data_IF_035872109272
#
_entry.id   IF_035872109272
#
_cell.length_a   1.000
_cell.length_b   1.000
_cell.length_c   1.000
_cell.angle_alpha   90.00
_cell.angle_beta   90.00
_cell.angle_gamma   90.00
#
_symmetry.space_group_name_H-M   'P 1'
#
loop_
_entity.id
_entity.type
_entity.pdbx_description
1 polymer ?
#
# COMPACT_ATOMS: atom_id res chain seq x y z
N UNK A 1 0.17 10.61 -15.98
CA UNK A 1 -0.04 9.15 -15.19
C UNK A 1 1.05 8.34 -15.11
N UNK A 2 1.49 7.21 -14.46
CA UNK A 2 2.33 6.54 -14.11
C UNK A 2 2.08 5.49 -14.10
N UNK A 3 2.91 4.43 -14.89
CA UNK A 3 2.71 2.75 -15.50
C UNK A 3 2.99 1.47 -14.13
N UNK A 4 2.24 1.21 -13.42
CA UNK A 4 3.37 0.06 -12.74
C UNK A 4 3.11 -1.47 -13.51
N UNK A 5 4.26 -2.14 -13.27
CA UNK A 5 3.67 -3.88 -14.08
C UNK A 5 2.71 -4.30 -13.58
N UNK A 6 1.82 -4.80 -14.32
CA UNK A 6 0.92 -6.12 -14.66
C UNK A 6 0.94 -7.36 -14.14
N UNK A 7 1.51 -7.54 -12.74
CA UNK A 7 2.28 -8.45 -11.86
C UNK A 7 1.71 -8.92 -10.91
N UNK A 8 0.48 -8.77 -10.26
CA UNK A 8 -0.65 -8.59 -9.65
C UNK A 8 0.06 -7.86 -8.50
N UNK A 9 0.56 -7.19 -8.53
CA UNK A 9 1.57 -6.43 -7.17
C UNK A 9 1.26 -4.69 -7.43
N UNK A 10 0.65 -4.33 -8.63
CA UNK A 10 0.24 -2.69 -9.30
C UNK A 10 -0.16 -1.93 -8.12
N UNK A 11 -1.03 -2.35 -7.21
CA UNK A 11 -1.71 -1.74 -6.04
C UNK A 11 -0.46 -1.05 -5.23
N UNK A 12 0.63 -2.29 -4.74
CA UNK A 12 1.31 -2.43 -4.06
C UNK A 12 2.72 -0.96 -3.96
N UNK A 13 2.87 -1.40 -5.40
CA UNK A 13 3.99 -1.05 -5.93
C UNK A 13 3.51 0.86 -6.34
N UNK A 14 2.11 1.02 -6.65
CA UNK A 14 1.82 2.19 -6.97
C UNK A 14 1.29 2.87 -6.22
N UNK A 15 1.11 2.61 -4.74
CA UNK A 15 1.27 3.00 -3.49
C UNK A 15 1.94 3.46 -2.74
N UNK A 16 3.36 2.40 -3.06
CA UNK A 16 4.46 2.59 -2.30
C UNK A 16 4.95 3.86 -2.75
N UNK A 17 5.27 3.57 -4.07
CA UNK A 17 5.45 4.89 -4.96
C UNK A 17 4.95 6.37 -4.47
N UNK A 18 3.62 6.06 -4.88
CA UNK A 18 2.83 7.51 -4.77
C UNK A 18 3.19 7.98 -3.04
N UNK A 19 2.95 7.02 -1.99
CA UNK A 19 3.35 7.60 -0.81
C UNK A 19 4.95 7.72 -0.51
N UNK A 20 5.47 7.47 -1.29
CA UNK A 20 7.54 8.41 -1.50
C UNK A 20 7.17 9.72 -2.19
N UNK A 21 6.62 9.70 -3.03
CA UNK A 21 6.57 11.11 -4.09
C UNK A 21 5.65 11.87 -3.51
N UNK A 22 4.78 11.28 -2.37
CA UNK A 22 3.75 12.76 -1.37
C UNK A 22 4.91 13.04 -0.40
N UNK A 23 5.50 11.74 0.04
CA UNK A 23 6.61 12.23 1.48
C UNK A 23 7.40 13.14 1.11
N UNK A 24 8.06 13.43 -0.20
CA UNK A 24 8.83 14.05 -0.57
C UNK A 24 8.60 15.72 -1.11
N UNK A 25 7.41 15.91 -1.79
CA UNK A 25 6.74 16.83 -2.05
C UNK A 25 5.99 17.73 -1.82
N UNK A 26 4.31 16.93 -1.01
CA UNK A 26 3.43 17.33 -0.73
C UNK A 26 3.15 17.18 1.33
N UNK A 27 3.83 16.48 1.77
CA UNK A 27 3.76 16.13 2.93
C UNK A 27 4.27 17.35 4.06
N UNK A 28 3.21 17.64 4.97
CA UNK A 28 4.35 18.53 6.13
C UNK A 28 5.18 17.36 6.86
N UNK A 29 6.42 18.38 7.57
CA UNK A 29 7.64 17.63 8.42
C UNK A 29 7.00 16.79 9.77
N UNK A 30 5.77 16.90 9.95
CA UNK A 30 5.19 16.44 10.79
C UNK A 30 4.65 15.01 10.32
N UNK A 31 3.55 15.20 9.01
CA UNK A 31 3.08 13.97 8.59
C UNK A 31 4.82 12.93 8.37
N UNK A 32 5.55 13.43 7.40
CA UNK A 32 6.73 13.25 7.25
C UNK A 32 7.20 12.19 8.57
N UNK A 33 7.54 12.98 9.54
CA UNK A 33 8.23 12.27 10.78
C UNK A 33 7.04 10.89 11.42
N UNK A 34 5.59 11.28 11.10
CA UNK A 34 4.81 10.24 11.47
C UNK A 34 4.53 8.99 10.72
N UNK A 35 4.59 9.66 9.38
CA UNK A 35 4.66 7.86 8.85
C UNK A 35 5.71 6.93 8.89
N UNK A 36 6.92 7.69 9.15
CA UNK A 36 8.43 6.93 9.09
C UNK A 36 8.47 6.67 10.69
N UNK A 37 7.79 6.77 11.44
CA UNK A 37 7.72 6.31 12.80
C UNK A 37 6.59 5.25 13.14
N UNK A 38 5.63 5.05 12.09
CA UNK A 38 4.83 4.15 12.01
C UNK A 38 5.44 2.58 11.31
N UNK A 39 6.18 3.04 10.03
CA UNK A 39 7.13 2.12 9.46
C UNK A 39 8.16 1.55 10.51
N UNK A 40 8.96 2.27 10.93
CA UNK A 40 10.03 1.83 12.27
C UNK A 40 9.16 1.20 13.43
N UNK A 41 8.12 1.17 13.85
CA UNK A 41 7.51 0.53 15.01
C UNK A 41 7.11 -0.99 14.37
N UNK A 42 6.46 -0.95 12.97
CA UNK A 42 6.25 -2.04 12.17
C UNK A 42 7.16 -3.66 12.13
N UNK A 43 8.30 -3.54 12.65
CA UNK A 43 9.30 -4.37 12.53
C UNK A 43 8.62 -5.08 13.72
N UNK A 44 8.65 -4.44 15.32
CA UNK A 44 8.63 -4.92 16.61
C UNK A 44 6.88 -5.50 16.73
N UNK A 45 5.93 -4.95 15.70
CA UNK A 45 4.82 -5.35 15.78
C UNK A 45 4.79 -6.64 14.81
N UNK A 46 5.28 -7.06 13.83
CA UNK A 46 5.21 -7.83 13.12
C UNK A 46 6.25 -9.50 13.89
N UNK A 47 6.96 -9.08 14.73
CA UNK A 47 7.63 -10.22 15.47
C UNK A 47 6.89 -10.24 16.55
N UNK A 48 6.40 -9.26 16.97
CA UNK A 48 5.24 -9.73 18.56
C UNK A 48 4.32 -10.43 17.97
N UNK A 49 3.70 -10.48 16.34
CA UNK A 49 2.62 -11.01 16.02
C UNK A 49 3.35 -12.84 15.66
N UNK A 50 3.90 -12.70 15.62
CA UNK A 50 4.45 -14.33 15.16
C UNK A 50 5.18 -14.40 14.00
N UNK A 51 5.55 -13.66 12.70
CA UNK A 51 6.39 -13.13 11.70
C UNK A 51 7.63 -13.42 11.89
N UNK A 52 8.75 -14.24 11.25
CA UNK A 52 9.65 -14.74 11.26
C UNK A 52 10.81 -13.49 10.98
N UNK A 53 11.99 -13.67 11.89
CA UNK A 53 13.18 -12.55 12.05
C UNK A 53 13.31 -12.63 10.50
N UNK A 54 13.00 -13.53 9.40
CA UNK A 54 13.64 -12.83 8.20
C UNK A 54 12.79 -11.66 7.60
N UNK A 55 12.16 -11.28 8.14
CA UNK A 55 11.45 -9.56 7.88
C UNK A 55 12.05 -8.68 7.79
N UNK A 56 13.56 -9.04 8.10
CA UNK A 56 14.75 -8.12 8.71
C UNK A 56 14.92 -7.19 7.37
N UNK A 57 15.29 -8.27 6.28
CA UNK A 57 15.57 -7.52 5.13
C UNK A 57 14.51 -6.55 4.68
N UNK A 58 13.28 -6.94 4.50
CA UNK A 58 12.29 -6.70 3.86
C UNK A 58 12.14 -5.40 4.55
N UNK A 59 12.22 -5.02 5.99
CA UNK A 59 12.11 -3.84 6.42
C UNK A 59 12.75 -3.09 6.08
N UNK A 60 14.46 -3.55 5.93
CA UNK A 60 15.24 -2.67 6.39
C UNK A 60 15.55 -2.27 4.52
N UNK A 61 14.89 -3.13 3.84
CA UNK A 61 15.07 -2.42 1.90
C UNK A 61 13.69 -1.22 2.07
N UNK A 62 12.68 -1.35 3.05
CA UNK A 62 11.61 -0.66 2.91
C UNK A 62 11.94 0.63 3.99
N UNK A 63 12.54 0.67 4.89
CA UNK A 63 12.75 1.98 5.73
C UNK A 63 13.80 3.17 4.76
N UNK A 64 15.11 1.94 4.11
CA UNK A 64 15.72 3.26 3.52
C UNK A 64 15.30 4.21 2.58
N UNK A 65 14.44 4.27 1.92
CA UNK A 65 13.92 5.58 0.91
C UNK A 65 12.78 6.27 2.35
N UNK A 66 12.42 5.56 2.84
CA UNK A 66 11.51 6.68 3.95
C UNK A 66 12.86 7.29 5.10
N UNK A 67 14.01 6.68 5.10
CA UNK A 67 15.12 7.48 5.73
C UNK A 67 15.63 8.27 5.46
N UNK A 68 15.73 8.07 3.95
CA UNK A 68 16.38 9.31 3.62
C UNK A 68 15.74 10.51 2.82
N UNK A 69 14.19 10.36 2.23
CA UNK A 69 13.31 11.20 2.90
C UNK A 69 13.37 12.24 3.74
N UNK A 70 13.10 11.13 5.03
CA UNK A 70 12.88 12.17 5.97
C UNK A 70 14.15 13.09 6.40
N UNK A 71 15.62 12.51 6.16
CA UNK A 71 16.13 13.18 6.17
C UNK A 71 17.31 14.53 4.98
N UNK A 72 15.84 14.52 3.87
CA UNK A 72 16.23 15.39 3.26
C UNK A 72 16.65 15.36 1.98
N UNK A 73 17.45 14.12 1.80
CA UNK A 73 18.10 13.70 1.10
C UNK A 73 17.84 12.51 0.04
N UNK A 74 16.99 12.84 -0.49
CA UNK A 74 16.43 11.49 -2.26
C UNK A 74 15.79 12.83 -2.64
N UNK A 75 16.23 12.22 -3.94
CA UNK A 75 15.68 12.93 -5.39
C UNK A 75 14.41 12.01 -5.50
N UNK A 76 14.04 12.82 -6.45
CA UNK A 76 13.25 11.70 -7.61
C UNK A 76 13.76 10.84 -8.39
N UNK A 77 15.21 11.13 -9.02
CA UNK A 77 16.13 10.22 -9.73
C UNK A 77 16.19 8.70 -9.11
N UNK A 78 16.59 9.23 -7.51
CA UNK A 78 16.84 7.98 -6.68
C UNK A 78 15.61 7.40 -6.41
N UNK A 79 14.23 7.99 -6.12
CA UNK A 79 13.57 7.32 -6.04
C UNK A 79 12.77 6.10 -7.08
N UNK A 80 13.39 6.73 -8.56
CA UNK A 80 12.87 5.84 -9.72
C UNK A 80 13.96 4.73 -9.77
N UNK A 81 15.33 5.62 -9.33
CA UNK A 81 15.87 3.82 -9.41
C UNK A 81 15.90 3.03 -8.39
N UNK A 82 15.24 3.57 -6.93
CA UNK A 82 14.68 2.79 -6.36
C UNK A 82 13.62 1.53 -6.78
N UNK A 83 12.77 2.36 -7.10
CA UNK A 83 11.36 1.12 -7.84
C UNK A 83 11.64 1.07 -9.52
N UNK A 84 12.78 0.82 -9.82
CA UNK A 84 13.30 0.19 -11.28
C UNK A 84 14.11 -1.09 -10.94
N UNK A 85 14.40 -1.08 -9.64
CA UNK A 85 15.12 -2.05 -8.91
C UNK A 85 14.26 -3.11 -9.11
N UNK A 86 14.22 -4.45 -9.54
CA UNK A 86 13.00 -5.28 -9.34
C UNK A 86 13.28 -6.13 -7.87
N UNK A 87 14.35 -6.18 -7.32
CA UNK A 87 14.41 -7.22 -5.85
C UNK A 87 14.22 -5.79 -5.16
N UNK A 88 14.64 -4.68 -4.87
CA UNK A 88 14.54 -3.61 -3.98
C UNK A 88 12.79 -3.65 -3.98
N UNK A 89 11.94 -3.57 -5.35
CA UNK A 89 10.58 -2.89 -5.06
C UNK A 89 9.62 -4.55 -4.78
N UNK A 90 10.19 -5.50 -5.24
CA UNK A 90 9.81 -7.02 -4.58
C UNK A 90 9.63 -7.01 -2.89
N UNK A 91 11.21 -6.60 -2.67
CA UNK A 91 11.00 -6.49 -1.43
C UNK A 91 9.84 -5.47 -0.43
N UNK A 92 9.81 -4.27 -0.65
CA UNK A 92 8.71 -3.21 -0.99
C UNK A 92 7.35 -3.54 -0.58
N UNK A 93 7.62 -4.37 -1.65
CA UNK A 93 5.98 -5.16 -2.16
C UNK A 93 5.31 -5.72 -1.13
N UNK A 94 6.62 -7.05 -0.87
CA UNK A 94 6.24 -7.84 0.65
C UNK A 94 5.83 -7.20 1.64
N UNK A 95 6.88 -6.37 1.95
CA UNK A 95 6.46 -5.77 3.15
C UNK A 95 5.19 -5.16 3.62
N UNK A 96 4.86 -4.71 2.41
CA UNK A 96 3.42 -3.89 2.33
C UNK A 96 2.41 -4.99 2.77
N UNK A 97 2.02 -5.84 1.98
CA UNK A 97 1.80 -7.77 2.15
C UNK A 97 1.45 -7.51 3.60
N UNK A 98 2.87 -7.91 4.01
CA UNK A 98 3.04 -8.18 5.75
C UNK A 98 2.15 -7.25 6.52
N UNK A 99 2.06 -6.03 6.45
CA UNK A 99 1.40 -5.08 7.16
C UNK A 99 0.05 -5.03 6.66
N UNK A 100 -0.38 -5.67 5.75
CA UNK A 100 -1.66 -6.27 5.38
C UNK A 100 -1.91 -7.03 5.87
N UNK A 101 -1.58 -8.17 5.55
CA UNK A 101 -1.53 -9.27 6.49
C UNK A 101 -1.70 -9.22 8.21
N UNK A 102 -1.01 -8.45 9.37
CA UNK A 102 -1.07 -8.07 10.20
C UNK A 102 -2.41 -7.06 10.70
N UNK A 103 -2.27 -6.19 10.11
CA UNK A 103 -4.00 -5.23 10.36
C UNK A 103 -5.02 -6.24 10.02
N UNK A 104 -5.09 -7.31 9.33
CA UNK A 104 -6.16 -8.41 9.53
C UNK A 104 -6.42 -9.40 10.14
N UNK A 105 -5.18 -9.41 10.87
CA UNK A 105 -4.93 -10.69 12.06
C UNK A 105 -5.50 -9.74 13.25
N UNK A 106 -4.72 -8.67 13.14
CA UNK A 106 -5.17 -7.84 14.70
C UNK A 106 -6.51 -7.19 14.49
N UNK A 107 -7.09 -7.51 13.50
CA UNK A 107 -9.14 -7.00 13.74
C UNK A 107 -9.64 -8.03 12.92
N UNK A 108 -9.34 -9.12 13.19
CA UNK A 108 -10.09 -10.67 12.50
C UNK A 108 -11.75 -10.41 12.66
N UNK A 109 -12.20 -10.02 13.51
CA UNK A 109 -13.82 -9.91 14.15
C UNK A 109 -14.02 -8.88 12.88
N UNK A 110 -13.79 -8.14 12.75
CA UNK A 110 -13.95 -7.22 11.99
C UNK A 110 -14.05 -7.27 10.17
N UNK A 111 -12.96 -8.00 10.08
CA UNK A 111 -12.69 -8.43 8.32
C UNK A 111 -13.32 -9.25 8.29
N UNK A 112 -13.67 -10.49 8.95
CA UNK A 112 -14.20 -11.65 8.93
C UNK A 112 -15.82 -11.13 7.81
N UNK A 113 -16.54 -9.93 8.79
CA UNK A 113 -17.59 -9.28 7.60
C UNK A 113 -17.25 -8.77 6.28
N UNK A 114 -16.06 -8.58 6.07
CA UNK A 114 -15.88 -8.44 4.58
C UNK A 114 -15.75 -9.45 3.85
N UNK A 115 -15.05 -10.41 4.43
CA UNK A 115 -14.56 -11.58 3.74
C UNK A 115 -15.49 -12.54 3.43
N UNK A 116 -16.53 -12.34 3.99
CA UNK A 116 -17.74 -13.86 4.52
C UNK A 116 -17.69 -14.29 3.27
N UNK A 117 -18.81 -13.56 2.01
CA UNK A 117 -18.67 -14.25 0.61
C UNK A 117 -17.15 -15.04 0.00
N UNK A 118 -16.37 -14.75 0.86
CA UNK A 118 -15.24 -16.05 -0.03
C UNK A 118 -15.25 -17.30 0.37
N UNK A 119 -16.21 -17.49 1.73
CA UNK A 119 -15.75 -18.78 2.62
C UNK A 119 -14.67 -19.02 2.85
N UNK A 120 -14.21 -17.70 3.32
CA UNK A 120 -12.18 -18.15 3.60
C UNK A 120 -12.75 -17.60 5.30
N UNK A 121 -12.39 -18.24 5.99
CA UNK A 121 -11.23 -17.27 7.60
C UNK A 121 -10.56 -16.32 7.52
N UNK A 122 -9.83 -15.12 8.55
CA UNK A 122 -9.25 -14.09 8.40
C UNK A 122 -7.78 -14.98 7.70
N UNK A 123 -7.43 -15.83 8.42
CA UNK A 123 -6.38 -16.65 8.79
C UNK A 123 -5.94 -17.04 7.19
N UNK A 124 -6.87 -17.61 6.50
CA UNK A 124 -7.14 -18.58 5.40
C UNK A 124 -7.07 -17.06 3.93
N UNK A 125 -7.91 -16.24 4.65
CA UNK A 125 -7.59 -15.37 3.52
C UNK A 125 -6.18 -14.38 3.68
N UNK A 126 -5.66 -14.26 4.48
CA UNK A 126 -4.35 -13.79 4.67
C UNK A 126 -3.17 -14.33 3.86
N UNK A 127 -3.16 -15.82 4.11
CA UNK A 127 -2.29 -16.67 3.38
C UNK A 127 -2.28 -16.83 1.71
N UNK A 128 -3.71 -17.10 1.34
CA UNK A 128 -4.32 -17.42 0.12
C UNK A 128 -4.37 -16.11 -1.19
N UNK A 129 -4.67 -14.54 0.01
CA UNK A 129 -5.28 -13.92 -1.10
C UNK A 129 -4.05 -12.06 -0.54
N UNK A 130 -3.35 -12.39 0.23
CA UNK A 130 -2.85 -11.48 0.90
C UNK A 130 -1.28 -11.83 0.77
N UNK A 131 -0.82 -12.44 1.25
CA UNK A 131 0.50 -12.79 1.62
C UNK A 131 1.53 -13.45 0.45
N UNK A 132 0.63 -14.52 -0.51
CA UNK A 132 0.67 -15.19 -1.75
C UNK A 132 1.13 -13.98 -2.59
N UNK A 133 2.70 -14.21 -3.10
CA UNK A 133 3.01 -13.27 -4.13
C UNK A 133 2.01 -13.34 -5.67
N UNK A 134 1.95 -11.94 -5.83
CA UNK A 134 0.73 -11.61 -7.64
C UNK A 134 -0.38 -11.93 -6.87
N UNK A 135 -0.93 -11.91 -5.93
CA UNK A 135 -2.30 -11.78 -5.51
C UNK A 135 -2.68 -10.00 -5.98
N UNK A 136 -3.43 -9.93 -6.49
CA UNK A 136 -4.26 -8.61 -6.55
C UNK A 136 -4.69 -8.33 -5.48
N UNK A 137 -4.45 -6.68 -5.17
CA UNK A 137 -5.14 -6.12 -4.05
C UNK A 137 -6.82 -5.41 -4.03
N UNK A 138 -7.22 -6.05 -3.91
CA UNK A 138 -8.83 -5.17 -3.36
C UNK A 138 -9.57 -4.16 -2.65
N UNK A 139 -10.45 -4.15 -2.32
CA UNK A 139 -10.62 -2.83 -1.06
C UNK A 139 -10.59 -3.83 0.30
N UNK A 140 -10.61 -4.99 0.44
CA UNK A 140 -9.92 -5.33 1.99
C UNK A 140 -8.83 -5.13 1.90
N UNK A 141 -7.65 -5.28 1.11
CA UNK A 141 -6.26 -4.92 1.21
C UNK A 141 -6.17 -3.75 1.23
N UNK A 142 -6.68 -2.84 0.43
CA UNK A 142 -6.71 -1.10 0.44
C UNK A 142 -7.08 -0.76 1.73
N UNK A 143 -8.06 -1.26 2.63
CA UNK A 143 -8.56 -0.56 3.74
C UNK A 143 -7.94 -1.20 4.73
N UNK A 144 -7.42 -1.88 4.72
CA UNK A 144 -6.56 -2.60 5.84
C UNK A 144 -5.07 -1.90 5.77
N UNK A 145 -4.02 -1.94 4.74
CA UNK A 145 -3.17 -1.31 4.60
C UNK A 145 -2.98 0.58 4.82
N UNK A 146 -3.98 0.97 4.66
CA UNK A 146 -4.72 2.42 5.03
C UNK A 146 -5.08 2.55 6.31
N UNK A 147 -5.76 1.80 6.38
CA UNK A 147 -6.22 1.84 7.86
C UNK A 147 -5.00 1.62 9.22
N UNK A 148 -4.22 0.88 8.71
CA UNK A 148 -3.02 0.50 9.54
C UNK A 148 -1.85 1.52 9.49
N UNK A 149 -2.01 2.57 8.38
CA UNK A 149 -0.87 3.57 8.12
C UNK A 149 -1.35 4.84 8.20
N UNK A 150 -3.04 4.91 9.09
CA UNK A 150 -3.37 5.99 9.10
C UNK A 150 -3.40 7.07 8.14
N UNK A 151 -3.91 6.74 6.86
CA UNK A 151 -3.21 7.09 5.51
C UNK A 151 -4.59 6.83 4.88
N UNK A 152 -5.13 8.00 3.89
CA UNK A 152 -6.10 7.83 2.83
C UNK A 152 -5.38 7.63 1.11
N UNK A 153 -5.96 6.77 0.72
CA UNK A 153 -5.54 6.69 -0.88
C UNK A 153 -6.80 7.05 -2.04
N UNK A 154 -7.15 8.04 -2.53
CA UNK A 154 -8.30 7.92 -3.76
C UNK A 154 -7.86 6.85 -4.98
N UNK A 155 -8.79 6.30 -5.63
CA UNK A 155 -8.59 5.03 -6.46
C UNK A 155 -10.09 5.64 -7.40
N UNK A 156 -9.63 6.08 -8.62
CA UNK A 156 -10.48 6.63 -9.80
C UNK A 156 -10.40 5.35 -10.41
N UNK A 157 -12.36 4.79 -11.11
CA UNK A 157 -12.15 3.76 -11.55
C UNK A 157 -12.65 4.32 -13.02
N UNK A 158 -11.60 3.17 -14.15
CA UNK A 158 -11.87 3.49 -15.61
C UNK A 158 -12.50 1.80 -15.69
N UNK A 159 -13.75 2.27 -15.28
CA UNK A 159 -15.08 0.94 -16.04
C UNK A 159 -15.96 2.06 -17.06
N UNK A 160 -17.09 0.74 -17.53
CA UNK A 160 -17.83 1.64 -18.32
C UNK A 160 -18.82 1.86 -17.67
N UNK A 161 -19.20 2.25 -16.36
CA UNK A 161 -19.87 3.01 -14.94
C UNK A 161 -19.25 3.90 -14.85
N UNK A 162 -19.47 5.07 -16.02
CA UNK A 162 -19.61 6.65 -15.58
C UNK A 162 -20.49 6.78 -14.81
N UNK A 163 -20.06 7.79 -14.15
CA UNK A 163 -21.28 8.83 -13.49
C UNK A 163 -22.57 9.36 -14.44
N UNK A 164 -23.27 9.98 -13.94
CA UNK A 164 -24.83 9.85 -14.89
C UNK A 164 -24.06 11.20 -15.65
N UNK A 165 -23.01 12.02 -15.39
CA UNK A 165 -22.03 13.06 -16.01
C UNK A 165 -20.76 12.83 -17.28
N UNK A 166 -21.03 11.28 -17.50
CA UNK A 166 -19.88 10.92 -18.44
C UNK A 166 -18.61 10.52 -17.59
N UNK A 167 -18.34 10.95 -16.76
CA UNK A 167 -17.29 11.10 -15.38
C UNK A 167 -16.44 9.61 -15.01
N UNK A 168 -15.48 9.31 -15.24
CA UNK A 168 -14.64 7.94 -14.00
C UNK A 168 -15.40 8.20 -12.86
N UNK A 169 -15.95 6.79 -11.44
CA UNK A 169 -16.20 6.88 -10.79
C UNK A 169 -15.29 6.98 -9.99
N UNK A 170 -15.10 7.70 -8.97
CA UNK A 170 -13.52 7.58 -7.79
C UNK A 170 -14.01 7.43 -6.25
N UNK A 171 -13.79 7.09 -5.53
CA UNK A 171 -13.38 6.29 -4.17
C UNK A 171 -12.38 6.99 -3.84
N UNK A 172 -12.77 7.55 -2.08
CA UNK A 172 -11.30 7.41 -1.16
C UNK A 172 -11.49 6.71 -0.02
N UNK A 173 -10.46 5.99 0.10
CA UNK A 173 -10.23 4.74 1.19
C UNK A 173 -9.02 5.44 2.49
N UNK A 174 -9.58 5.67 3.69
CA UNK A 174 -11.36 5.77 4.04
C UNK A 174 -11.60 6.96 3.53
N UNK A 175 -13.04 6.87 3.68
CA UNK A 175 -13.97 7.79 3.19
C UNK A 175 -13.80 9.42 3.87
N UNK A 176 -13.66 10.40 3.47
CA UNK A 176 -13.63 11.75 3.81
C UNK A 176 -12.02 11.78 4.79
N UNK A 177 -10.65 10.56 4.24
CA UNK A 177 -10.00 11.02 4.66
C UNK A 177 -9.18 12.38 2.99
N UNK A 178 -7.72 12.55 3.99
CA UNK A 178 -6.84 13.56 2.68
C UNK A 178 -5.74 12.25 2.25
N UNK A 179 -5.91 12.03 0.80
CA UNK A 179 -5.32 10.90 0.00
C UNK A 179 -4.15 11.45 -0.31
N UNK A 180 -2.97 10.40 0.05
CA UNK A 180 -1.81 10.99 -0.30
C UNK A 180 -1.17 10.49 -1.73
N UNK A 181 -2.26 9.71 -2.47
CA UNK A 181 -1.59 9.35 -3.75
C UNK A 181 -2.88 9.09 -4.61
N UNK A 182 -3.28 9.39 -5.77
CA UNK A 182 -4.21 8.82 -6.66
C UNK A 182 -3.65 7.86 -7.54
N UNK A 183 -4.94 5.97 -7.62
CA UNK A 183 -4.66 5.57 -8.36
C UNK A 183 -5.58 5.12 -9.02
N UNK A 184 -5.19 4.79 -10.26
CA UNK A 184 -6.31 4.79 -11.57
C UNK A 184 -6.37 2.89 -11.47
N UNK A 185 -7.73 2.44 -11.51
CA UNK A 185 -7.90 1.47 -11.60
C UNK A 185 -8.29 0.99 -12.86
N UNK A 186 -8.09 -0.08 -13.27
CA UNK A 186 -8.91 -0.82 -14.52
C UNK A 186 -8.78 -2.46 -14.05
N UNK A 187 -9.56 -2.96 -14.59
CA UNK A 187 -10.35 -4.25 -14.43
C UNK A 187 -8.36 -5.38 -13.87
N UNK A 188 -7.85 -5.73 -12.82
CA UNK A 188 -6.77 -6.10 -12.85
C UNK A 188 -5.54 -5.13 -12.87
N UNK A 189 -6.00 -4.12 -12.27
CA UNK A 189 -4.28 -3.33 -13.11
C UNK A 189 -4.56 -1.98 -11.82
N UNK A 190 -3.40 -1.64 -11.55
CA UNK A 190 -3.27 -0.05 -10.48
C UNK A 190 -2.23 0.78 -11.32
N UNK A 191 -2.33 2.42 -11.92
CA UNK A 191 -1.46 2.67 -12.15
C UNK A 191 -1.52 4.42 -11.40
N UNK A 192 -0.71 4.98 -11.03
CA UNK A 192 -0.47 5.96 -10.17
C UNK A 192 -0.70 7.25 -11.17
N UNK A 193 -2.06 7.80 -10.43
CA UNK A 193 -2.24 9.02 -11.34
C UNK A 193 -1.90 10.21 -11.04
N UNK A 194 -1.67 11.46 -11.68
CA UNK A 194 -1.23 12.70 -11.48
C UNK A 194 -2.49 13.79 -11.68
N UNK A 195 -3.24 14.64 -11.38
CA UNK A 195 -3.66 15.55 -11.42
C UNK A 195 -2.77 16.61 -12.23
#
# INVERSE_FOLDING_TARGET
MRTTRPDGNCFYRGFAFGLCEWLMTLAEPEDVTRVVSVFEASKADLLAAGFDEFIDDFWAMTMAPLRAIKGGNYSHDDLLACFRDQERTEYIVQFMRFLVSLHLAKNADFFQFFIEGSGLSVDEFRRIEVEAVGRDADHVQITALTAYLDLAVRVVYLDQSTTADGAASEIVIPDGGRPVCTLLYRPGHYDVLYE
#
